data_IF_266127633389
#
_entry.id   IF_266127633389
#
_cell.length_a   1.000
_cell.length_b   1.000
_cell.length_c   1.000
_cell.angle_alpha   90.00
_cell.angle_beta   90.00
_cell.angle_gamma   90.00
#
_symmetry.space_group_name_H-M   'P 1'
#
loop_
_entity.id
_entity.type
_entity.pdbx_description
1 polymer ?
#
# COMPACT_ATOMS: atom_id res chain seq x y z
N UNK A 1 -14.57 -5.37 -44.71
CA UNK A 1 -15.13 -3.98 -44.03
C UNK A 1 -14.71 -4.14 -42.55
N UNK A 2 -15.18 -5.16 -41.95
CA UNK A 2 -14.27 -5.55 -40.30
C UNK A 2 -13.18 -4.86 -39.99
N UNK A 3 -12.06 -4.96 -40.57
CA UNK A 3 -10.53 -4.44 -40.45
C UNK A 3 -11.02 -2.58 -40.34
N UNK A 4 -11.84 -1.67 -41.03
CA UNK A 4 -11.54 -0.88 -41.25
C UNK A 4 -12.27 -0.59 -39.53
N UNK A 5 -13.32 -1.04 -39.16
CA UNK A 5 -13.83 -1.07 -38.07
C UNK A 5 -12.97 -1.26 -36.65
N UNK A 6 -12.04 -2.30 -36.61
CA UNK A 6 -11.11 -2.47 -35.81
C UNK A 6 -10.29 -1.84 -35.81
N UNK A 7 -9.56 -0.76 -36.52
CA UNK A 7 -9.19 0.09 -36.85
C UNK A 7 -9.26 1.83 -36.61
N UNK A 8 -10.69 1.68 -36.63
CA UNK A 8 -10.94 3.22 -36.12
C UNK A 8 -11.70 2.75 -34.61
N UNK A 9 -11.91 2.18 -33.92
CA UNK A 9 -11.97 2.08 -33.00
C UNK A 9 -10.89 1.94 -31.91
N UNK A 10 -9.99 1.79 -32.53
CA UNK A 10 -8.66 2.20 -32.07
C UNK A 10 -8.06 3.18 -32.17
N UNK A 11 -8.15 3.61 -33.27
CA UNK A 11 -7.81 5.16 -32.94
C UNK A 11 -8.63 6.14 -32.69
N UNK A 12 -9.79 5.31 -31.93
CA UNK A 12 -11.00 6.06 -30.79
C UNK A 12 -10.68 6.23 -29.74
N UNK A 13 -10.03 4.74 -29.20
CA UNK A 13 -9.14 4.31 -28.07
C UNK A 13 -8.11 5.34 -27.75
N UNK A 14 -7.02 5.38 -28.58
CA UNK A 14 -6.02 6.18 -28.62
C UNK A 14 -6.50 8.02 -28.38
N UNK A 15 -7.59 8.18 -29.49
CA UNK A 15 -7.72 9.81 -29.15
C UNK A 15 -8.64 9.77 -27.58
N UNK A 16 -9.44 9.16 -27.09
CA UNK A 16 -9.56 9.20 -25.53
C UNK A 16 -8.55 9.34 -24.42
N UNK A 17 -7.41 8.48 -24.97
CA UNK A 17 -6.00 8.48 -24.34
C UNK A 17 -5.14 10.32 -25.06
N UNK A 18 -5.82 10.51 -25.92
CA UNK A 18 -5.36 12.03 -25.72
C UNK A 18 -6.38 13.01 -25.45
N UNK A 19 -7.31 12.47 -24.92
CA UNK A 19 -8.56 13.97 -24.10
C UNK A 19 -7.42 14.10 -22.91
N UNK A 20 -6.67 13.24 -22.14
CA UNK A 20 -6.26 12.67 -20.83
C UNK A 20 -4.92 14.48 -21.40
N UNK A 21 -4.75 15.21 -22.16
CA UNK A 21 -3.68 16.04 -22.53
C UNK A 21 -3.33 17.29 -21.29
N UNK A 22 -3.10 16.94 -20.23
CA UNK A 22 -2.44 17.77 -19.53
C UNK A 22 -1.27 16.30 -18.82
N UNK A 23 -0.90 15.84 -19.85
CA UNK A 23 0.39 14.97 -19.35
C UNK A 23 1.33 15.54 -19.03
N UNK A 24 1.62 17.01 -19.34
CA UNK A 24 2.00 17.95 -19.12
C UNK A 24 2.58 18.69 -17.52
N UNK A 25 1.75 17.77 -16.88
CA UNK A 25 1.31 18.56 -15.24
C UNK A 25 0.64 17.47 -14.63
N UNK A 26 0.95 16.05 -14.62
CA UNK A 26 0.95 15.30 -13.82
C UNK A 26 2.20 14.37 -12.95
N UNK A 27 1.92 14.79 -11.42
CA UNK A 27 2.79 14.68 -10.87
C UNK A 27 3.04 13.33 -10.48
N UNK A 28 4.29 12.43 -9.95
CA UNK A 28 4.31 11.23 -9.91
C UNK A 28 3.32 10.18 -8.77
N UNK A 29 2.86 11.39 -7.90
CA UNK A 29 1.32 11.12 -7.11
C UNK A 29 0.30 10.92 -8.17
N UNK A 30 -0.04 11.99 -8.51
CA UNK A 30 -1.29 11.54 -9.53
C UNK A 30 -1.67 10.48 -10.67
N UNK A 31 -0.05 10.18 -10.89
CA UNK A 31 0.07 8.94 -11.78
C UNK A 31 0.10 8.01 -10.62
N UNK A 32 0.42 7.53 -9.71
CA UNK A 32 0.37 6.53 -8.88
C UNK A 32 -1.47 6.34 -8.16
N UNK A 33 -2.01 7.65 -8.17
CA UNK A 33 -3.85 7.16 -7.86
C UNK A 33 -4.55 6.67 -9.32
N UNK A 34 -3.69 6.74 -10.17
CA UNK A 34 -4.36 5.89 -11.43
C UNK A 34 -4.74 4.39 -11.19
N UNK A 35 -3.47 3.88 -10.23
CA UNK A 35 -3.37 2.62 -9.95
C UNK A 35 -3.88 2.25 -8.69
N UNK A 36 -4.32 3.31 -7.41
CA UNK A 36 -4.58 3.18 -6.29
C UNK A 36 -4.98 3.89 -5.99
N UNK A 37 -6.80 3.61 -6.45
CA UNK A 37 -7.95 4.75 -6.35
C UNK A 37 -8.55 4.80 -4.88
N UNK A 38 -9.13 6.12 -4.79
CA UNK A 38 -9.39 6.55 -3.46
C UNK A 38 -10.48 5.08 -2.40
N UNK A 39 -11.23 4.73 -3.21
CA UNK A 39 -12.01 3.82 -3.26
C UNK A 39 -11.26 2.77 -2.66
N UNK A 40 -10.92 2.18 -3.28
CA UNK A 40 -9.31 0.87 -3.08
C UNK A 40 -8.92 1.25 -1.79
N UNK A 41 -8.06 2.15 -1.88
CA UNK A 41 -7.50 2.57 -0.51
C UNK A 41 -8.68 2.68 0.97
N UNK A 42 -9.38 2.95 1.02
CA UNK A 42 -10.44 3.25 1.70
C UNK A 42 -11.28 1.75 1.88
N UNK A 43 -11.26 0.97 1.19
CA UNK A 43 -11.54 -0.37 1.28
C UNK A 43 -10.80 -1.48 1.66
N UNK A 44 -9.49 -0.73 0.94
CA UNK A 44 -8.30 -1.63 2.38
C UNK A 44 -7.88 -1.37 3.76
N UNK A 45 -8.03 -0.19 3.95
CA UNK A 45 -8.15 0.44 5.39
C UNK A 45 -9.77 0.04 5.94
N UNK A 46 -10.77 -0.15 5.55
CA UNK A 46 -12.01 -0.58 6.35
C UNK A 46 -11.51 -2.45 6.97
N UNK A 47 -11.14 -3.38 5.29
CA UNK A 47 -11.45 -4.32 6.05
C UNK A 47 -10.08 -4.93 6.45
N UNK A 48 -8.74 -4.18 6.50
CA UNK A 48 -7.82 -4.28 8.01
C UNK A 48 -8.11 -4.14 9.18
N UNK A 49 -9.00 -3.00 9.13
CA UNK A 49 -9.51 -2.60 10.86
C UNK A 49 -10.49 -3.56 11.04
N UNK A 50 -11.13 -4.10 10.47
CA UNK A 50 -12.66 -5.00 10.82
C UNK A 50 -11.42 -6.20 11.14
N UNK A 51 -10.57 -7.02 10.41
CA UNK A 51 -9.80 -8.04 10.18
C UNK A 51 -8.79 -7.58 11.78
N UNK A 52 -8.18 -6.51 11.52
CA UNK A 52 -7.62 -6.55 13.19
C UNK A 52 -8.17 -6.63 14.56
N UNK A 53 -9.54 -6.17 14.51
CA UNK A 53 -10.26 -6.20 15.40
C UNK A 53 -10.88 -7.33 15.39
N UNK A 54 -11.77 -8.07 14.75
CA UNK A 54 -11.53 -9.42 14.80
C UNK A 54 -10.84 -10.19 15.36
N UNK A 55 -9.43 -10.27 14.93
CA UNK A 55 -8.02 -11.05 15.62
C UNK A 55 -7.79 -10.78 16.74
N UNK A 56 -7.42 -9.89 17.48
CA UNK A 56 -7.74 -9.17 18.83
C UNK A 56 -8.64 -9.92 19.66
N UNK A 57 -9.61 -9.69 19.20
CA UNK A 57 -10.91 -10.04 19.91
C UNK A 57 -11.07 -12.16 20.42
N UNK A 58 -10.71 -12.22 18.83
CA UNK A 58 -10.50 -13.95 18.92
C UNK A 58 -9.33 -14.34 19.69
N UNK A 59 -8.22 -14.05 20.05
CA UNK A 59 -6.80 -14.50 20.02
C UNK A 59 -6.06 -13.74 21.46
N UNK A 60 -6.41 -12.32 21.53
CA UNK A 60 -5.44 -11.35 22.44
C UNK A 60 -6.69 -11.07 23.65
N UNK A 61 -7.57 -10.70 23.34
CA UNK A 61 -8.44 -11.00 24.52
C UNK A 61 -8.83 -11.71 25.81
N UNK A 62 -9.04 -13.18 24.92
CA UNK A 62 -9.23 -13.84 26.42
C UNK A 62 -7.97 -14.49 27.02
N UNK A 63 -6.63 -14.26 26.35
CA UNK A 63 -5.38 -14.63 26.90
C UNK A 63 -4.54 -13.60 28.16
N UNK A 64 -5.69 -12.04 27.37
CA UNK A 64 -5.61 -10.80 28.71
C UNK A 64 -6.29 -11.06 29.95
N UNK A 65 -7.31 -11.94 30.00
CA UNK A 65 -8.63 -12.14 30.78
C UNK A 65 -7.80 -12.94 31.80
N UNK A 66 -7.15 -14.08 31.17
CA UNK A 66 -6.67 -15.21 32.17
C UNK A 66 -5.82 -15.24 33.24
N UNK A 67 -4.62 -14.00 32.61
CA UNK A 67 -3.59 -14.03 33.77
C UNK A 67 -3.21 -12.68 34.64
N UNK A 68 -3.93 -12.32 35.20
CA UNK A 68 -3.67 -10.94 36.07
C UNK A 68 -1.82 -10.07 36.10
N UNK A 69 -2.12 -9.28 35.08
CA UNK A 69 -0.77 -8.13 35.72
C UNK A 69 0.52 -8.69 34.62
N UNK A 70 0.64 -8.33 33.46
CA UNK A 70 1.73 -7.96 33.20
C UNK A 70 1.56 -6.79 31.48
N UNK A 71 0.97 -5.45 31.81
CA UNK A 71 1.77 -4.12 31.48
C UNK A 71 1.82 -4.13 29.91
N UNK A 72 1.48 -3.47 29.54
CA UNK A 72 1.26 -2.75 27.82
C UNK A 72 0.94 -3.64 27.05
N UNK A 73 -0.23 -4.63 27.01
CA UNK A 73 -0.76 -4.46 25.78
C UNK A 73 -1.32 -3.54 24.83
N UNK A 74 -0.56 -3.08 23.71
CA UNK A 74 -0.88 -2.07 23.29
C UNK A 74 -1.95 -2.37 22.49
N UNK A 75 -3.49 -1.74 22.85
CA UNK A 75 -4.75 -2.18 21.77
C UNK A 75 -3.94 -1.72 20.21
N UNK A 76 -4.59 -2.93 19.40
CA UNK A 76 -4.46 -2.37 18.10
C UNK A 76 -5.05 -1.20 17.85
N UNK A 77 -4.36 0.12 17.32
CA UNK A 77 -4.75 1.26 16.86
C UNK A 77 -5.41 1.00 15.18
N UNK A 78 -6.06 1.45 15.05
CA UNK A 78 -6.91 1.70 13.87
C UNK A 78 -6.15 1.88 12.85
N UNK A 79 -5.64 1.32 11.95
CA UNK A 79 -4.95 1.84 10.38
C UNK A 79 -5.55 3.44 10.05
N UNK A 80 -4.69 4.24 9.50
CA UNK A 80 -5.63 5.23 9.14
C UNK A 80 -4.62 5.66 7.44
N UNK A 81 -5.17 6.18 6.49
CA UNK A 81 -4.88 6.86 5.19
C UNK A 81 -3.87 7.22 5.11
N UNK A 82 -3.51 7.59 5.73
CA UNK A 82 -1.87 8.40 5.93
C UNK A 82 -0.85 6.69 6.08
N UNK A 83 -1.15 5.70 7.53
CA UNK A 83 -0.58 4.88 7.72
C UNK A 83 -0.58 3.70 6.04
N UNK A 84 -1.77 3.56 5.76
CA UNK A 84 -1.38 2.88 4.50
C UNK A 84 -0.77 3.39 3.72
N UNK A 85 -0.85 4.22 3.03
CA UNK A 85 0.12 4.89 1.70
C UNK A 85 1.72 4.63 2.09
N UNK A 86 1.65 5.52 3.49
CA UNK A 86 3.58 5.48 3.77
C UNK A 86 3.39 3.49 3.69
N UNK A 87 2.80 2.98 3.99
CA UNK A 87 3.14 1.01 4.00
C UNK A 87 3.39 1.03 2.29
N UNK A 88 2.50 1.75 1.84
CA UNK A 88 2.60 1.27 -0.10
C UNK A 88 3.81 1.72 -0.32
N UNK A 89 4.48 3.14 -0.07
CA UNK A 89 5.70 3.82 -0.13
C UNK A 89 6.86 2.74 0.16
N UNK A 90 7.07 2.61 1.19
CA UNK A 90 7.68 1.48 2.26
C UNK A 90 7.98 0.34 0.97
N UNK A 91 6.95 -0.21 0.32
CA UNK A 91 6.85 -1.52 -0.75
C UNK A 91 7.41 -1.14 -2.00
N UNK A 92 6.84 -0.18 -2.62
CA UNK A 92 7.58 0.87 -3.65
C UNK A 92 9.13 0.71 -3.61
N UNK A 93 9.49 1.62 -2.21
CA UNK A 93 11.03 1.46 -2.17
C UNK A 93 11.75 0.02 -1.38
N UNK A 94 11.31 -0.86 -1.15
CA UNK A 94 11.62 -2.43 -1.36
C UNK A 94 11.81 -2.85 -2.14
N UNK A 95 10.92 -2.96 -3.27
CA UNK A 95 10.84 -3.28 -4.74
C UNK A 95 12.29 -2.28 -5.25
N UNK A 96 12.47 -1.14 -5.44
CA UNK A 96 13.55 0.17 -5.87
C UNK A 96 15.02 -0.69 -5.74
N UNK A 97 14.99 -0.44 -4.67
CA UNK A 97 16.42 -1.33 -3.69
C UNK A 97 16.56 -2.56 -3.79
N UNK A 98 15.70 -3.51 -4.47
CA UNK A 98 15.63 -5.04 -4.19
C UNK A 98 15.76 -5.61 -2.69
N UNK A 99 15.11 -5.34 -2.34
CA UNK A 99 15.39 -5.72 -0.54
C UNK A 99 13.93 -6.45 -0.15
N UNK A 100 13.46 -6.79 -1.22
CA UNK A 100 11.98 -7.69 -0.93
C UNK A 100 12.76 -9.53 -0.52
N UNK A 101 13.12 -9.53 -0.20
CA UNK A 101 13.55 -10.71 0.36
C UNK A 101 14.77 -10.56 1.62
N UNK A 102 15.25 -9.88 2.11
CA UNK A 102 15.76 -9.61 3.35
C UNK A 102 14.74 -9.55 4.37
N UNK A 103 15.11 -9.89 5.66
CA UNK A 103 14.83 -10.27 7.22
C UNK A 103 14.06 -8.82 7.46
N UNK A 104 12.82 -8.92 7.61
CA UNK A 104 12.29 -7.22 8.68
C UNK A 104 13.21 -6.81 9.46
N UNK A 105 13.95 -8.18 10.82
CA UNK A 105 14.87 -7.46 11.40
C UNK A 105 15.85 -6.78 10.72
N UNK A 106 16.37 -6.84 9.66
CA UNK A 106 17.64 -6.36 9.13
C UNK A 106 17.29 -5.19 8.04
N UNK A 107 15.94 -5.15 7.85
CA UNK A 107 15.57 -3.43 7.21
C UNK A 107 15.70 -2.45 7.89
N UNK A 108 14.88 -2.88 9.58
CA UNK A 108 14.90 -1.77 10.29
C UNK A 108 16.27 -1.82 11.41
N UNK A 109 17.33 -2.37 11.06
CA UNK A 109 18.11 -2.18 11.89
C UNK A 109 19.38 -0.96 11.32
N UNK A 110 19.00 0.28 12.13
CA UNK A 110 19.98 1.30 11.61
C UNK A 110 21.22 1.17 12.02
N UNK A 111 21.66 0.07 12.87
CA UNK A 111 23.41 -0.43 13.02
C UNK A 111 24.15 -0.45 11.52
N UNK A 112 23.05 -1.00 10.65
CA UNK A 112 23.58 -1.97 9.41
C UNK A 112 24.54 -0.40 8.36
N UNK A 113 25.93 -0.37 8.55
CA UNK A 113 26.67 0.63 8.18
C UNK A 113 27.00 -0.20 6.55
N UNK A 114 26.70 -1.41 6.55
CA UNK A 114 27.12 -1.96 5.09
C UNK A 114 26.07 -2.49 4.14
N UNK A 115 24.60 -1.88 4.42
CA UNK A 115 23.66 -3.17 3.64
C UNK A 115 23.63 -1.78 2.34
N UNK A 116 23.86 -1.76 0.78
CA UNK A 116 23.53 -1.33 -0.32
C UNK A 116 22.19 -0.66 -0.25
N UNK A 117 21.20 -1.04 0.76
CA UNK A 117 20.12 -0.44 0.56
C UNK A 117 19.49 -0.17 1.73
N UNK A 118 20.31 1.44 2.20
CA UNK A 118 19.61 2.38 2.94
C UNK A 118 18.16 2.85 3.07
N UNK A 119 17.07 2.12 4.01
CA UNK A 119 15.89 2.74 3.67
C UNK A 119 16.00 4.16 4.57
N UNK A 120 16.31 4.55 5.46
CA UNK A 120 16.86 5.43 6.26
C UNK A 120 18.01 6.11 6.39
#
# INVERSE_FOLDING_TARGET
>A
MVERLAQQQYRRAIGSIRASRSIYTMTILDAFKLFFTNEMLELIVLHTNLYAKRYYDKKIRPRHNSNNIRSDSHFWKPVDRIELESFIELLIQSGVHRSNHELLNDLWDIRQKNCSCRFF
#
